data_IF_777515163954
#
_entry.id   IF_777515163954
#
_cell.length_a   1.000
_cell.length_b   1.000
_cell.length_c   1.000
_cell.angle_alpha   90.00
_cell.angle_beta   90.00
_cell.angle_gamma   90.00
#
_symmetry.space_group_name_H-M   'P 1'
#
loop_
_entity.id
_entity.type
_entity.pdbx_description
1 polymer ?
#
# COMPACT_ATOMS: atom_id res chain seq x y z
N UNK A 1 -25.59 -20.59 10.64
CA UNK A 1 -24.09 -19.82 10.22
C UNK A 1 -23.95 -18.67 10.67
N UNK A 2 -22.88 -18.95 11.88
CA UNK A 2 -22.46 -17.03 12.12
C UNK A 2 -21.63 -17.18 11.29
N UNK A 3 -22.26 -15.56 11.02
CA UNK A 3 -21.08 -14.98 9.99
C UNK A 3 -20.34 -14.39 10.90
N UNK A 4 -18.73 -15.23 10.32
CA UNK A 4 -17.92 -14.57 10.71
C UNK A 4 -17.74 -13.44 10.07
N UNK A 5 -17.37 -12.59 10.96
CA UNK A 5 -17.60 -10.95 9.95
C UNK A 5 -16.04 -10.97 9.77
N UNK A 6 -15.65 -11.00 8.91
CA UNK A 6 -14.01 -10.87 8.69
C UNK A 6 -13.68 -9.19 8.77
N UNK A 7 -12.95 -9.41 9.73
CA UNK A 7 -12.48 -8.04 10.67
C UNK A 7 -11.35 -7.38 9.24
N UNK A 8 -11.84 -6.01 8.87
CA UNK A 8 -10.74 -5.74 7.91
C UNK A 8 -9.51 -5.26 8.84
N UNK A 9 -8.05 -5.63 8.03
CA UNK A 9 -6.79 -4.39 9.16
C UNK A 9 -7.41 -3.15 9.17
N UNK A 10 -6.07 -2.79 10.13
CA UNK A 10 -6.27 -0.99 10.39
C UNK A 10 -6.25 -0.46 8.93
N UNK A 11 -6.47 -0.66 7.66
CA UNK A 11 -6.82 -0.03 6.70
C UNK A 11 -7.10 1.38 6.59
N UNK A 12 -8.03 1.55 7.32
CA UNK A 12 -9.22 2.63 6.88
C UNK A 12 -8.96 3.71 8.43
N UNK A 13 -7.66 3.28 9.24
CA UNK A 13 -7.42 4.30 10.27
C UNK A 13 -6.92 5.47 9.97
N UNK A 14 -6.94 6.58 10.82
CA UNK A 14 -6.57 7.92 10.80
C UNK A 14 -5.46 7.79 10.38
N UNK A 15 -4.23 8.61 9.90
CA UNK A 15 -3.06 9.23 9.63
C UNK A 15 -2.92 9.60 11.34
N UNK A 16 -1.77 8.65 11.62
CA UNK A 16 -0.42 8.90 12.73
C UNK A 16 0.66 9.73 12.72
N UNK A 17 1.23 10.53 13.39
CA UNK A 17 2.64 11.06 13.68
C UNK A 17 3.67 10.42 13.12
N UNK A 18 3.84 8.82 12.67
CA UNK A 18 5.00 8.23 12.09
C UNK A 18 4.41 6.70 11.38
N UNK A 19 5.44 6.62 10.88
CA UNK A 19 4.82 5.36 9.41
C UNK A 19 6.65 4.85 9.71
N UNK A 20 7.02 3.55 9.80
CA UNK A 20 7.38 2.53 9.36
C UNK A 20 7.20 1.41 8.03
N UNK A 21 7.46 1.52 6.81
CA UNK A 21 7.29 0.89 5.63
C UNK A 21 8.16 0.08 5.72
N UNK A 22 8.22 -1.56 5.34
CA UNK A 22 8.83 -2.53 4.99
C UNK A 22 8.45 -2.91 3.71
N UNK A 23 9.66 -3.21 2.62
CA UNK A 23 9.01 -4.04 1.50
C UNK A 23 10.41 -5.40 1.65
N UNK A 24 9.66 -6.33 1.59
CA UNK A 24 10.71 -7.68 1.65
C UNK A 24 10.25 -8.76 0.41
N UNK A 25 11.12 -9.48 0.23
CA UNK A 25 10.96 -10.41 -0.68
C UNK A 25 11.40 -11.72 0.19
N UNK A 26 10.75 -13.00 -0.43
CA UNK A 26 10.60 -14.54 0.56
C UNK A 26 11.69 -15.45 -0.38
N UNK A 27 13.03 -15.60 0.40
CA UNK A 27 13.79 -16.35 0.37
C UNK A 27 13.09 -18.01 -0.32
N UNK A 28 14.14 -17.90 -1.16
CA UNK A 28 13.87 -19.53 -2.27
C UNK A 28 14.13 -20.58 -0.92
N UNK A 29 12.90 -21.54 -0.68
CA UNK A 29 13.11 -23.01 -0.11
C UNK A 29 11.76 -22.70 0.83
N UNK A 30 10.89 -24.53 0.51
CA UNK A 30 9.78 -24.25 1.77
C UNK A 30 10.01 -24.47 2.88
N UNK A 31 11.25 -24.22 3.88
CA UNK A 31 11.19 -23.89 5.14
C UNK A 31 11.13 -22.48 5.35
N UNK A 32 11.49 -21.60 4.40
CA UNK A 32 10.72 -19.67 4.48
C UNK A 32 9.21 -19.61 3.99
N UNK A 33 9.09 -20.34 3.57
CA UNK A 33 7.70 -20.03 2.91
C UNK A 33 6.70 -20.69 4.13
N UNK A 34 7.17 -21.76 4.73
CA UNK A 34 6.60 -22.19 6.08
C UNK A 34 6.85 -21.20 7.37
N UNK A 35 7.94 -20.51 7.71
CA UNK A 35 8.62 -19.94 8.03
C UNK A 35 7.63 -18.26 7.99
N UNK A 36 7.41 -18.04 6.68
CA UNK A 36 6.47 -16.82 6.97
C UNK A 36 4.69 -17.32 7.16
N UNK A 37 4.37 -18.34 6.51
CA UNK A 37 3.12 -18.61 6.94
C UNK A 37 2.91 -18.86 8.37
N UNK A 38 4.05 -18.87 9.28
CA UNK A 38 3.79 -19.34 10.64
C UNK A 38 3.51 -17.93 11.51
N UNK A 39 4.40 -16.80 10.90
CA UNK A 39 4.82 -15.91 11.29
C UNK A 39 3.27 -15.29 10.92
N UNK A 40 2.32 -15.26 10.05
CA UNK A 40 1.60 -14.50 10.10
C UNK A 40 0.09 -14.91 10.89
N UNK A 41 0.28 -15.66 12.06
CA UNK A 41 -0.72 -15.66 13.35
C UNK A 41 -0.12 -14.60 14.09
N UNK A 42 1.17 -14.56 14.17
CA UNK A 42 2.09 -13.23 15.15
C UNK A 42 1.86 -11.66 14.95
N UNK A 43 1.65 -11.59 14.10
CA UNK A 43 1.34 -10.58 13.37
C UNK A 43 0.68 -9.61 14.45
N UNK A 44 -0.72 -9.81 14.65
CA UNK A 44 -1.57 -9.04 16.02
C UNK A 44 -1.26 -9.78 17.17
N UNK A 45 -0.84 -10.81 17.61
CA UNK A 45 0.25 -10.71 18.56
C UNK A 45 1.32 -9.65 19.33
N UNK A 46 1.39 -9.47 17.99
CA UNK A 46 2.59 -8.81 18.38
C UNK A 46 2.43 -7.10 18.72
N UNK A 47 1.73 -7.00 17.12
CA UNK A 47 1.02 -5.19 17.81
C UNK A 47 0.00 -5.53 19.10
N UNK A 48 -1.08 -6.19 19.54
CA UNK A 48 -0.78 -6.27 20.87
C UNK A 48 -0.20 -6.16 22.27
N UNK A 49 0.85 -6.95 21.75
CA UNK A 49 1.88 -7.24 22.97
C UNK A 49 3.10 -5.69 22.96
N UNK A 50 3.13 -5.28 22.12
CA UNK A 50 4.19 -3.83 22.18
C UNK A 50 3.35 -2.24 22.38
N UNK A 51 1.88 -2.92 21.65
CA UNK A 51 1.16 -1.96 21.79
C UNK A 51 0.18 -1.43 22.84
N UNK A 52 0.21 -2.78 23.83
CA UNK A 52 -0.37 -2.48 25.17
C UNK A 52 0.50 -1.64 25.78
N UNK A 53 2.01 -1.44 25.81
CA UNK A 53 2.90 -0.78 26.42
C UNK A 53 2.21 0.95 26.48
N UNK A 54 1.81 1.38 25.42
CA UNK A 54 1.56 2.87 25.07
C UNK A 54 0.02 2.87 24.35
N UNK A 55 -0.96 2.60 25.17
CA UNK A 55 -2.51 1.97 24.00
C UNK A 55 -2.68 3.49 23.62
N UNK A 56 -2.50 4.59 23.81
CA UNK A 56 -2.92 6.28 23.44
C UNK A 56 -1.68 6.30 21.97
N UNK A 57 -1.15 5.41 21.63
CA UNK A 57 0.11 5.76 20.25
C UNK A 57 -0.79 5.04 18.98
N UNK A 58 -1.55 4.40 19.13
CA UNK A 58 -2.72 3.93 17.75
C UNK A 58 -1.83 2.89 16.96
N UNK A 59 -0.92 2.42 17.90
CA UNK A 59 0.35 1.36 17.20
C UNK A 59 -0.58 0.18 16.19
N UNK A 60 -0.82 0.10 14.87
CA UNK A 60 -1.35 -0.32 14.14
C UNK A 60 0.16 -1.00 13.19
N UNK A 61 -0.45 -1.78 12.65
CA UNK A 61 0.20 -2.58 11.44
C UNK A 61 -0.70 -3.38 10.27
N UNK A 62 -0.39 -2.90 8.94
CA UNK A 62 -1.42 -3.50 8.23
C UNK A 62 -0.38 -4.39 7.22
N UNK A 63 -0.53 -5.99 6.96
CA UNK A 63 0.47 -6.60 6.10
C UNK A 63 0.15 -6.94 4.90
N UNK A 64 0.36 -6.65 3.79
CA UNK A 64 -0.10 -7.15 2.67
C UNK A 64 0.98 -8.37 2.03
N UNK A 65 0.65 -8.82 0.57
CA UNK A 65 1.47 -9.77 0.00
C UNK A 65 1.60 -9.55 -1.52
N UNK A 66 2.73 -9.54 -2.21
CA UNK A 66 2.61 -9.26 -3.70
C UNK A 66 1.74 -10.96 -4.26
N UNK A 67 1.71 -10.37 -5.80
CA UNK A 67 0.90 -11.41 -6.37
C UNK A 67 1.52 -12.65 -6.50
N UNK A 68 2.78 -12.80 -6.58
CA UNK A 68 3.94 -13.56 -7.11
C UNK A 68 4.00 -14.89 -5.47
N UNK A 69 3.90 -14.01 -4.42
CA UNK A 69 4.22 -14.30 -3.21
C UNK A 69 3.00 -15.31 -2.65
N UNK A 70 1.90 -14.61 -3.40
CA UNK A 70 0.68 -15.35 -2.75
C UNK A 70 0.53 -16.50 -3.66
N UNK A 71 1.04 -16.89 -4.81
CA UNK A 71 0.58 -17.81 -4.89
C UNK A 71 1.76 -19.22 -4.33
N UNK A 72 3.13 -18.79 -3.98
CA UNK A 72 4.11 -19.46 -3.15
C UNK A 72 3.45 -19.64 -2.16
N UNK A 73 2.84 -19.05 -0.85
CA UNK A 73 2.74 -18.96 -0.52
C UNK A 73 1.09 -19.73 0.12
N UNK A 74 0.23 -19.29 -0.59
CA UNK A 74 -0.92 -19.69 -0.10
C UNK A 74 -1.68 -20.28 -1.62
N UNK A 75 -1.58 -20.20 -3.00
CA UNK A 75 -2.00 -20.69 -3.79
C UNK A 75 -3.31 -20.04 -4.09
N UNK A 76 -4.16 -21.08 -4.26
CA UNK A 76 -5.75 -21.01 -4.76
C UNK A 76 -6.26 -21.02 -3.45
N UNK A 77 -7.59 -20.13 -3.25
CA UNK A 77 -8.02 -19.42 -4.23
C UNK A 77 -7.17 -18.29 -3.89
N UNK A 78 -7.33 -17.40 -5.46
CA UNK A 78 -6.57 -15.89 -5.44
C UNK A 78 -7.74 -14.72 -5.01
N UNK A 79 -7.20 -13.50 -4.29
CA UNK A 79 -8.19 -12.16 -4.87
C UNK A 79 -8.39 -12.25 -6.04
N UNK A 80 -9.34 -11.62 -6.50
CA UNK A 80 -9.63 -11.62 -8.15
C UNK A 80 -9.06 -10.70 -8.74
N UNK A 81 -8.44 -9.64 -8.14
CA UNK A 81 -7.73 -8.43 -9.07
C UNK A 81 -6.19 -8.60 -8.16
N UNK A 82 -5.64 -9.62 -8.00
CA UNK A 82 -4.43 -9.33 -7.33
C UNK A 82 -3.26 -9.83 -8.53
N UNK A 83 -2.67 -9.02 -8.90
CA UNK A 83 -1.22 -8.91 -9.85
C UNK A 83 -0.12 -7.78 -9.51
N UNK A 84 0.92 -8.64 -10.32
CA UNK A 84 2.18 -7.59 -10.34
C UNK A 84 1.56 -6.43 -10.48
N UNK A 85 2.38 -5.16 -10.49
CA UNK A 85 2.40 -4.02 -10.66
C UNK A 85 2.77 -4.19 -11.65
N UNK A 86 2.19 -3.54 -12.61
CA UNK A 86 3.08 -2.80 -14.08
C UNK A 86 3.51 -1.55 -14.22
N UNK A 87 4.61 -1.17 -14.62
CA UNK A 87 5.51 -0.37 -14.83
C UNK A 87 4.22 0.69 -16.06
N UNK A 88 3.94 2.30 -15.44
CA UNK A 88 3.34 3.35 -16.45
C UNK A 88 4.40 4.10 -16.59
N UNK A 89 4.10 4.75 -18.09
CA UNK A 89 4.53 5.54 -18.50
C UNK A 89 6.15 5.11 -19.20
N UNK A 90 7.05 6.30 -19.73
CA UNK A 90 8.36 5.81 -20.70
C UNK A 90 8.72 6.92 -20.52
N UNK A 91 10.68 6.91 -20.47
CA UNK A 91 11.31 7.43 -20.19
C UNK A 91 11.69 8.45 -19.16
N UNK A 92 11.81 9.68 -18.81
CA UNK A 92 12.21 10.01 -17.50
C UNK A 92 10.49 9.95 -16.07
N UNK A 93 9.18 9.89 -16.94
CA UNK A 93 8.12 9.98 -16.15
C UNK A 93 7.58 8.26 -16.46
N UNK A 94 7.99 7.86 -15.97
CA UNK A 94 7.97 5.82 -15.44
C UNK A 94 7.54 5.88 -13.81
N UNK A 95 6.44 5.46 -13.87
CA UNK A 95 6.04 4.34 -13.04
C UNK A 95 7.20 3.24 -12.90
N UNK A 96 8.17 2.84 -12.22
CA UNK A 96 8.82 1.81 -12.29
C UNK A 96 7.80 0.49 -11.33
N UNK A 97 8.07 -0.80 -12.09
CA UNK A 97 7.97 -1.51 -10.89
C UNK A 97 8.98 -1.88 -10.34
N UNK A 98 9.18 -2.55 -9.08
CA UNK A 98 10.08 -3.49 -8.19
C UNK A 98 9.68 -4.16 -6.97
N UNK A 99 10.64 -5.05 -7.01
CA UNK A 99 10.34 -6.35 -6.08
C UNK A 99 9.68 -6.41 -4.79
N UNK A 100 8.76 -6.68 -4.66
CA UNK A 100 8.34 -7.04 -2.62
C UNK A 100 7.27 -8.07 -3.19
N UNK A 101 7.51 -8.94 -1.89
CA UNK A 101 7.01 -10.31 -1.63
C UNK A 101 6.03 -10.15 -0.40
N UNK A 102 6.33 -8.89 0.60
CA UNK A 102 6.03 -8.70 1.73
C UNK A 102 5.74 -6.97 1.62
N UNK A 103 4.83 -6.55 2.43
CA UNK A 103 4.95 -4.85 2.62
C UNK A 103 3.99 -5.16 4.17
N UNK A 104 4.92 -4.22 5.10
CA UNK A 104 4.68 -3.88 6.55
C UNK A 104 3.97 -2.22 6.12
N UNK A 105 3.33 -2.13 6.82
CA UNK A 105 3.25 -0.52 6.92
C UNK A 105 2.22 -0.92 8.49
N UNK A 106 3.92 -0.16 9.14
CA UNK A 106 3.36 0.25 10.76
C UNK A 106 3.17 1.51 10.97
N UNK A 107 2.69 1.48 12.15
CA UNK A 107 2.32 3.60 12.31
C UNK A 107 1.92 3.33 13.76
N UNK A 108 2.06 4.76 14.55
CA UNK A 108 1.96 5.27 15.93
C UNK A 108 2.19 6.65 15.46
N UNK A 109 2.04 7.03 16.42
CA UNK A 109 1.98 8.01 17.16
C UNK A 109 3.13 8.72 17.82
N UNK A 110 3.78 7.32 18.34
CA UNK A 110 5.64 7.32 18.58
C UNK A 110 6.23 6.53 17.69
N UNK A 111 7.49 6.89 17.32
CA UNK A 111 8.42 6.27 16.48
C UNK A 111 8.80 5.33 17.24
N UNK A 112 9.20 5.37 18.66
CA UNK A 112 10.14 3.92 19.18
C UNK A 112 8.59 2.77 19.43
N UNK A 113 7.15 3.17 19.27
CA UNK A 113 6.60 1.96 19.26
C UNK A 113 6.23 1.23 17.95
N UNK A 114 6.60 2.14 16.43
CA UNK A 114 7.53 1.87 15.32
C UNK A 114 7.80 0.93 14.96
N UNK A 115 9.52 1.26 15.56
CA UNK A 115 10.56 1.00 15.09
C UNK A 115 10.87 -0.80 16.42
N UNK A 116 10.09 -0.94 17.53
CA UNK A 116 10.05 -2.01 18.26
C UNK A 116 9.10 -3.16 17.84
N UNK A 117 7.88 -2.45 17.06
CA UNK A 117 6.91 -3.42 16.65
C UNK A 117 7.90 -4.13 15.12
N UNK A 118 8.52 -3.03 14.23
CA UNK A 118 9.46 -3.82 13.04
C UNK A 118 10.38 -5.19 13.94
N UNK A 119 11.12 -4.23 14.73
CA UNK A 119 11.83 -5.52 15.22
C UNK A 119 11.90 -6.41 15.84
N UNK A 120 10.76 -6.67 16.30
CA UNK A 120 9.62 -8.23 16.48
C UNK A 120 9.20 -8.96 15.50
N UNK A 121 8.91 -7.63 14.55
CA UNK A 121 7.93 -8.88 13.54
C UNK A 121 9.35 -9.13 12.58
N UNK A 122 10.30 -8.25 11.96
CA UNK A 122 11.44 -8.66 11.17
C UNK A 122 12.30 -9.90 11.77
N UNK A 123 12.51 -9.90 12.96
CA UNK A 123 13.08 -10.69 14.05
C UNK A 123 12.73 -11.94 13.72
N UNK A 124 11.42 -12.34 13.70
CA UNK A 124 10.37 -13.47 13.44
C UNK A 124 10.85 -13.94 12.09
N UNK A 125 10.96 -13.19 11.23
CA UNK A 125 10.99 -13.48 9.96
C UNK A 125 12.56 -13.98 9.31
N UNK A 126 13.39 -13.45 10.37
CA UNK A 126 14.92 -14.18 10.09
C UNK A 126 15.59 -14.13 8.98
N UNK A 127 16.07 -15.44 7.83
CA UNK A 127 16.79 -15.16 7.03
C UNK A 127 15.77 -15.75 6.14
N UNK A 128 14.35 -15.86 6.60
CA UNK A 128 13.37 -16.28 5.88
C UNK A 128 13.32 -14.88 4.75
N UNK A 129 13.74 -13.93 4.63
CA UNK A 129 12.83 -12.54 3.87
C UNK A 129 13.98 -11.78 3.71
N UNK A 130 14.50 -10.94 2.63
CA UNK A 130 15.41 -10.16 3.01
C UNK A 130 14.65 -8.57 2.52
N UNK A 131 15.13 -7.83 3.05
CA UNK A 131 14.29 -6.35 3.31
C UNK A 131 14.80 -5.54 1.91
N UNK A 132 14.19 -5.14 1.28
CA UNK A 132 14.42 -4.63 -0.03
C UNK A 132 13.91 -2.79 0.50
N UNK A 133 13.13 -2.28 0.92
CA UNK A 133 13.29 -0.98 1.21
C UNK A 133 12.62 -0.93 2.47
N UNK A 134 13.20 -0.04 3.60
CA UNK A 134 13.21 0.24 4.85
C UNK A 134 12.71 1.85 5.11
N UNK A 135 12.06 2.33 4.82
CA UNK A 135 11.49 4.35 4.93
C UNK A 135 10.39 4.40 5.98
N UNK A 136 11.43 5.06 7.46
CA UNK A 136 10.55 5.62 8.38
C UNK A 136 10.26 7.29 8.31
N UNK A 137 8.81 7.81 7.73
CA UNK A 137 8.11 8.69 7.95
C UNK A 137 7.49 8.81 9.03
N UNK A 138 7.64 10.29 8.67
CA UNK A 138 7.28 11.30 9.86
C UNK A 138 5.99 12.21 9.55
N UNK A 139 5.44 12.62 10.29
CA UNK A 139 4.09 13.68 9.93
C UNK A 139 4.68 15.30 10.05
N UNK A 140 5.25 15.99 9.39
CA UNK A 140 4.92 17.29 8.44
C UNK A 140 4.30 18.20 9.03
N UNK A 141 4.77 19.37 10.10
CA UNK A 141 3.85 20.09 10.71
C UNK A 141 2.17 19.79 10.41
N UNK A 142 1.26 20.95 9.90
CA UNK A 142 -0.43 20.31 9.71
C UNK A 142 -0.13 19.31 9.26
N UNK A 143 0.47 18.62 8.74
CA UNK A 143 0.29 16.92 7.83
C UNK A 143 0.24 17.34 6.28
N UNK A 144 1.53 18.04 6.49
CA UNK A 144 2.18 18.57 5.07
C UNK A 144 2.82 17.46 4.27
N UNK A 145 2.88 17.22 3.07
CA UNK A 145 3.86 16.61 2.45
C UNK A 145 5.51 17.57 2.34
N UNK A 146 6.41 16.71 1.96
CA UNK A 146 8.03 17.10 2.16
C UNK A 146 7.85 18.68 1.19
N UNK A 147 6.67 18.88 -0.11
CA UNK A 147 6.90 20.07 -0.43
C UNK A 147 5.75 21.44 -0.43
N UNK A 148 5.65 20.68 0.95
CA UNK A 148 4.59 22.17 1.91
C UNK A 148 3.17 22.26 1.29
N UNK A 149 2.67 21.51 0.86
CA UNK A 149 1.13 21.08 0.97
C UNK A 149 0.68 20.33 1.72
N UNK A 150 -0.63 20.69 1.95
CA UNK A 150 -1.37 19.42 3.03
C UNK A 150 -1.83 18.19 1.98
N UNK A 151 -1.53 17.38 2.87
CA UNK A 151 -1.71 15.95 1.77
C UNK A 151 -2.68 15.25 2.88
N UNK A 152 -3.69 14.63 2.03
CA UNK A 152 -4.51 13.77 2.67
C UNK A 152 -5.73 13.99 2.78
N UNK A 153 -6.01 15.20 2.80
CA UNK A 153 -7.33 16.19 2.56
C UNK A 153 -8.59 15.71 1.98
N UNK A 154 -8.47 15.04 1.00
CA UNK A 154 -9.75 14.71 0.17
C UNK A 154 -10.02 12.99 0.67
N UNK A 155 -9.02 12.64 1.55
CA UNK A 155 -9.26 11.07 1.97
C UNK A 155 -11.15 11.20 2.69
N UNK A 156 -11.14 9.97 1.99
CA UNK A 156 -12.62 9.48 2.31
C UNK A 156 -12.80 9.27 3.76
N UNK A 157 -13.57 9.29 4.54
CA UNK A 157 -13.98 9.26 6.20
C UNK A 157 -15.04 8.57 6.50
N UNK A 158 -14.80 8.01 7.68
CA UNK A 158 -15.91 6.86 8.51
C UNK A 158 -16.59 5.99 7.50
N UNK A 159 -17.82 6.23 7.42
CA UNK A 159 -17.81 4.40 7.02
C UNK A 159 -17.38 4.89 4.85
N UNK A 160 -17.65 5.63 4.21
CA UNK A 160 -16.88 5.92 2.94
C UNK A 160 -15.62 5.44 2.85
N UNK A 161 -14.82 5.73 3.94
CA UNK A 161 -14.04 4.97 3.96
C UNK A 161 -13.10 3.38 3.63
N UNK A 162 -14.36 2.95 4.94
CA UNK A 162 -14.50 1.41 4.77
C UNK A 162 -15.14 1.27 3.32
N UNK A 163 -15.93 1.79 2.41
CA UNK A 163 -16.82 1.49 1.15
C UNK A 163 -15.58 1.40 -0.01
N UNK A 164 -15.08 2.36 -0.16
CA UNK A 164 -14.01 3.03 -0.73
C UNK A 164 -12.64 1.77 -0.73
N UNK A 165 -12.22 1.14 0.63
CA UNK A 165 -11.05 0.62 0.62
C UNK A 165 -11.53 -0.96 0.82
N UNK A 166 -11.73 -1.06 1.17
CA UNK A 166 -12.38 -2.47 1.90
C UNK A 166 -13.31 -3.45 0.87
N UNK A 167 -12.42 -4.96 0.89
CA UNK A 167 -13.28 -5.53 -0.25
C UNK A 167 -14.67 -6.50 0.46
N UNK A 168 -15.69 -6.12 -0.50
CA UNK A 168 -17.18 -6.47 -0.25
C UNK A 168 -17.52 -7.71 -0.73
N UNK A 169 -19.01 -7.83 -1.22
CA UNK A 169 -19.74 -8.99 -1.58
C UNK A 169 -19.16 -9.41 -3.03
N UNK A 170 -18.19 -8.47 -3.86
CA UNK A 170 -18.27 -8.69 -5.26
C UNK A 170 -16.63 -9.91 -5.05
N UNK A 171 -15.73 -10.21 -3.82
CA UNK A 171 -15.36 -11.21 -3.82
C UNK A 171 -15.39 -11.45 -2.42
N UNK A 172 -16.47 -12.39 -2.35
CA UNK A 172 -16.71 -13.05 -0.56
C UNK A 172 -15.86 -13.64 -0.26
N UNK A 173 -14.57 -14.51 -0.47
CA UNK A 173 -13.84 -15.09 -0.13
C UNK A 173 -12.45 -14.31 0.23
N UNK A 174 -12.55 -13.21 0.16
CA UNK A 174 -11.42 -12.17 0.96
C UNK A 174 -11.97 -10.52 1.09
N UNK A 175 -13.14 -11.08 1.24
CA UNK A 175 -14.27 -10.13 1.60
C UNK A 175 -13.65 -9.12 2.84
N UNK A 176 -13.61 -8.22 3.56
CA UNK A 176 -12.83 -7.56 4.50
C UNK A 176 -11.01 -7.40 4.26
N UNK A 177 -10.22 -7.71 2.88
CA UNK A 177 -9.29 -7.23 2.44
C UNK A 177 -9.31 -6.01 1.91
N UNK A 178 -8.00 -5.74 1.45
CA UNK A 178 -7.80 -4.74 0.09
C UNK A 178 -6.10 -4.71 -0.50
N UNK A 179 -6.38 -4.06 -1.56
CA UNK A 179 -5.36 -3.32 -2.78
C UNK A 179 -4.75 -2.51 -1.74
N UNK A 180 -3.54 -2.88 -2.09
CA UNK A 180 -2.29 -1.59 -1.54
C UNK A 180 -1.11 -1.49 -2.63
N UNK A 181 -1.78 0.06 -2.70
CA UNK A 181 0.27 0.14 -3.60
C UNK A 181 1.22 1.24 -2.96
N UNK A 182 2.37 1.11 -2.82
CA UNK A 182 3.40 2.05 -2.51
C UNK A 182 4.47 2.32 -3.62
N UNK A 183 4.51 3.53 -3.92
CA UNK A 183 5.22 4.44 -4.29
C UNK A 183 6.80 4.72 -3.72
N UNK A 184 8.38 4.64 -3.49
CA UNK A 184 8.92 5.80 -2.88
C UNK A 184 9.44 6.91 -3.91
N UNK A 185 8.80 8.05 -3.83
CA UNK A 185 9.19 9.16 -4.45
C UNK A 185 10.05 9.89 -3.81
N UNK A 186 11.37 10.14 -4.47
CA UNK A 186 12.22 11.79 -4.01
C UNK A 186 12.20 12.73 -5.27
N UNK A 187 11.93 14.28 -4.36
CA UNK A 187 11.96 15.08 -5.07
C UNK A 187 13.39 15.93 -5.15
N UNK A 188 12.65 16.71 -6.61
CA UNK A 188 14.10 17.63 -6.44
C UNK A 188 13.65 19.36 -6.25
N UNK A 189 14.08 19.42 -5.17
CA UNK A 189 13.44 20.22 -4.07
C UNK A 189 14.14 21.92 -4.37
N UNK A 190 14.95 21.64 -5.34
CA UNK A 190 15.70 22.53 -5.60
C UNK A 190 14.87 23.12 -6.87
N UNK A 191 14.20 22.08 -7.79
CA UNK A 191 13.67 22.82 -8.73
C UNK A 191 12.54 23.64 -8.19
N UNK A 192 11.90 22.54 -7.18
CA UNK A 192 10.40 22.96 -6.85
C UNK A 192 10.44 24.27 -6.31
N UNK A 193 11.67 25.02 -5.34
CA UNK A 193 11.85 25.98 -4.80
C UNK A 193 11.88 27.31 -5.45
N UNK A 194 12.50 26.44 -6.88
CA UNK A 194 12.36 27.54 -7.68
C UNK A 194 11.43 28.59 -8.40
N UNK A 195 9.88 27.66 -7.80
CA UNK A 195 8.52 28.16 -9.11
C UNK A 195 8.28 28.89 -7.73
N UNK A 196 7.03 30.43 -8.20
CA UNK A 196 6.79 30.87 -7.22
C UNK A 196 5.66 29.72 -6.20
N UNK A 197 4.81 30.53 -5.74
CA UNK A 197 3.39 29.88 -4.90
C UNK A 197 2.64 29.35 -5.71
N UNK A 198 2.26 30.23 -6.46
CA UNK A 198 1.10 30.41 -7.54
C UNK A 198 1.65 29.32 -8.74
N UNK A 199 2.52 29.71 -9.13
CA UNK A 199 3.30 28.28 -9.82
C UNK A 199 3.16 26.44 -9.18
N UNK A 200 3.22 26.71 -7.93
CA UNK A 200 3.11 25.49 -6.87
C UNK A 200 1.66 25.24 -7.06
N UNK A 201 0.91 26.43 -6.89
CA UNK A 201 -0.34 26.04 -6.34
C UNK A 201 -1.24 25.52 -7.91
N UNK A 202 -0.24 25.91 -8.94
CA UNK A 202 -1.26 25.46 -10.21
C UNK A 202 -0.64 23.84 -10.05
N UNK A 203 0.54 23.43 -10.34
CA UNK A 203 0.95 22.28 -10.04
C UNK A 203 0.52 21.17 -9.43
N UNK A 204 -0.25 21.43 -7.89
CA UNK A 204 -1.22 20.79 -7.03
C UNK A 204 -2.36 20.40 -7.31
N UNK A 205 -3.19 22.05 -7.68
CA UNK A 205 -4.68 22.32 -8.29
C UNK A 205 -4.84 22.74 -6.67
N UNK A 206 -4.32 23.39 -5.86
CA UNK A 206 -5.03 24.00 -4.24
C UNK A 206 -3.87 25.27 -4.03
N UNK A 207 -4.27 25.41 -3.14
CA UNK A 207 -3.61 26.98 -2.51
C UNK A 207 -2.97 26.44 -1.93
N UNK A 208 -1.50 26.94 -1.10
CA UNK A 208 -0.76 26.31 -0.50
C UNK A 208 -0.80 26.32 1.05
N UNK A 209 -0.89 27.40 1.18
CA UNK A 209 -1.23 28.08 2.94
C UNK A 209 -2.82 27.44 3.34
N UNK A 210 -3.65 28.17 2.69
CA UNK A 210 -4.91 27.79 3.11
C UNK A 210 -5.26 26.46 2.38
N UNK A 211 -4.84 25.71 1.42
CA UNK A 211 -5.21 24.32 1.11
C UNK A 211 -6.94 23.98 0.54
N UNK A 212 -7.41 25.46 -0.13
CA UNK A 212 -8.41 25.33 -0.70
C UNK A 212 -8.44 25.07 -2.13
N UNK A 213 -9.19 24.13 -2.69
CA UNK A 213 -9.08 23.27 -4.47
C UNK A 213 -9.14 24.93 -4.96
N UNK A 214 -8.44 25.03 -6.06
CA UNK A 214 -8.53 25.89 -7.20
C UNK A 214 -9.48 26.22 -8.15
N UNK A 215 -10.47 26.81 -8.14
CA UNK A 215 -12.05 26.90 -9.02
C UNK A 215 -11.56 26.47 -10.31
N UNK A 216 -12.53 25.78 -11.00
CA UNK A 216 -12.09 24.83 -12.19
C UNK A 216 -11.88 26.03 -13.85
N UNK A 217 -11.84 26.89 -13.44
CA UNK A 217 -11.84 27.86 -14.58
C UNK A 217 -10.39 28.55 -14.22
N UNK A 218 -9.73 28.17 -13.52
CA UNK A 218 -8.02 28.56 -13.16
C UNK A 218 -7.45 27.40 -12.80
N UNK A 219 -8.23 26.18 -12.23
CA UNK A 219 -6.80 24.71 -11.99
C UNK A 219 -6.66 24.44 -13.68
N UNK A 220 -5.73 24.00 -13.46
CA UNK A 220 -5.01 23.48 -14.99
C UNK A 220 -5.22 21.71 -14.97
N UNK A 221 -5.65 21.79 -16.06
CA UNK A 221 -6.14 20.07 -16.24
C UNK A 221 -4.80 19.17 -16.25
N UNK A 222 -3.97 19.51 -15.71
CA UNK A 222 -2.58 18.68 -15.40
C UNK A 222 -2.29 18.79 -14.40
N UNK A 223 -3.15 19.59 -13.66
CA UNK A 223 -2.64 19.65 -12.11
C UNK A 223 -2.77 18.30 -11.61
N UNK A 224 -1.90 18.21 -10.29
CA UNK A 224 -2.31 16.85 -9.64
C UNK A 224 -3.53 16.62 -8.89
N UNK A 225 -4.22 17.36 -8.35
CA UNK A 225 -5.65 16.96 -8.34
C UNK A 225 -6.38 16.74 -9.32
N UNK A 226 -6.40 17.44 -10.35
CA UNK A 226 -7.00 17.13 -11.98
C UNK A 226 -7.12 15.64 -12.23
N UNK A 227 -5.74 15.22 -12.23
CA UNK A 227 -5.24 13.77 -13.02
C UNK A 227 -5.45 12.38 -12.00
N UNK A 228 -6.08 13.04 -10.48
CA UNK A 228 -5.85 12.07 -9.29
C UNK A 228 -7.71 11.81 -9.20
N UNK A 229 -8.19 12.78 -9.73
CA UNK A 229 -9.95 12.52 -9.63
C UNK A 229 -10.23 11.86 -10.80
N UNK A 230 -10.76 10.36 -9.86
CA UNK A 230 -11.49 9.57 -11.32
C UNK A 230 -12.95 9.59 -11.12
N UNK A 231 -13.36 9.30 -12.10
CA UNK A 231 -15.07 9.30 -12.29
C UNK A 231 -15.86 7.82 -12.90
N UNK A 232 -16.71 7.37 -12.29
CA UNK A 232 -17.25 6.20 -12.96
C UNK A 232 -19.22 6.70 -12.33
N UNK A 233 -19.47 6.64 -13.72
CA UNK A 233 -20.92 6.92 -13.43
C UNK A 233 -21.60 8.03 -12.72
N UNK A 234 -20.72 9.04 -13.19
CA UNK A 234 -21.15 10.31 -12.10
C UNK A 234 -20.82 10.32 -10.79
N UNK A 235 -19.90 8.96 -10.11
CA UNK A 235 -19.41 9.01 -8.80
C UNK A 235 -17.98 9.29 -9.10
N UNK A 236 -17.30 9.69 -7.66
CA UNK A 236 -15.83 10.01 -7.77
C UNK A 236 -15.34 8.16 -7.07
N UNK A 237 -14.49 8.20 -7.45
CA UNK A 237 -14.02 6.82 -7.25
C UNK A 237 -12.63 7.41 -6.56
N UNK A 238 -12.66 6.84 -5.22
CA UNK A 238 -11.37 7.32 -3.80
C UNK A 238 -10.83 6.12 -3.51
N UNK A 239 -9.71 6.47 -2.89
CA UNK A 239 -8.84 5.87 -2.49
C UNK A 239 -8.57 6.20 -1.03
N UNK A 240 -8.11 5.61 -0.11
CA UNK A 240 -7.18 6.37 1.19
C UNK A 240 -5.75 6.14 0.57
N UNK A 241 -5.35 7.57 0.85
CA UNK A 241 -3.70 7.99 1.17
C UNK A 241 -3.26 7.95 2.59
N UNK A 242 -2.00 7.79 2.98
CA UNK A 242 -1.42 7.47 4.07
C UNK A 242 -0.13 7.67 3.76
N UNK A 243 0.20 8.84 2.94
CA UNK A 243 1.16 9.27 2.31
C UNK A 243 2.42 9.82 3.45
N UNK A 244 3.43 9.68 3.70
CA UNK A 244 4.34 9.91 5.08
C UNK A 244 5.83 10.53 3.84
N UNK A 245 6.18 11.80 4.45
CA UNK A 245 7.52 12.49 4.41
C UNK A 245 8.73 11.52 5.13
N UNK A 246 9.35 11.75 4.17
CA UNK A 246 11.01 10.90 4.98
C UNK A 246 12.05 12.00 4.05
N UNK A 247 13.17 11.81 4.63
CA UNK A 247 14.35 12.25 4.36
C UNK A 247 16.15 12.55 4.93
N UNK A 248 16.99 12.04 4.47
CA UNK A 248 17.65 12.45 4.72
C UNK A 248 18.61 13.66 4.21
N UNK A 249 18.51 15.16 4.74
CA UNK A 249 18.60 16.44 4.93
C UNK A 249 20.50 16.86 4.44
N UNK A 250 20.63 15.94 5.43
CA UNK A 250 22.79 16.14 5.00
C UNK A 250 22.82 15.49 3.78
N UNK A 251 21.92 14.42 3.12
CA UNK A 251 22.36 13.80 2.08
C UNK A 251 21.74 14.72 0.36
N UNK A 252 20.53 15.39 1.21
CA UNK A 252 19.89 16.19 -0.51
C UNK A 252 18.93 15.46 -0.50
N UNK A 253 18.33 14.26 0.69
CA UNK A 253 16.76 13.80 -0.26
C UNK A 253 15.96 13.88 0.77
N UNK A 254 15.09 14.12 0.05
CA UNK A 254 13.94 14.84 0.45
C UNK A 254 12.85 13.71 -0.14
N UNK A 255 11.68 13.46 0.10
CA UNK A 255 10.71 12.41 0.00
C UNK A 255 9.24 12.47 0.46
N UNK A 256 8.56 11.20 -0.34
CA UNK A 256 7.04 11.06 0.06
C UNK A 256 7.17 9.48 -0.42
N UNK A 257 6.85 8.70 0.57
CA UNK A 257 6.42 7.54 0.56
C UNK A 257 5.04 7.77 0.63
N UNK A 258 4.52 7.49 -0.85
CA UNK A 258 3.38 7.34 -1.07
C UNK A 258 2.88 5.98 -1.06
N UNK A 259 1.32 5.74 -0.39
CA UNK A 259 0.31 4.41 -0.17
C UNK A 259 -0.90 4.76 -0.33
N UNK A 260 -1.03 3.95 -1.12
CA UNK A 260 -2.45 4.04 -1.79
C UNK A 260 -3.42 2.62 -1.57
N UNK A 261 -4.76 2.61 -0.41
CA UNK A 261 -5.48 1.66 -0.75
C UNK A 261 -6.90 1.65 -0.85
N UNK A 262 -7.36 0.50 -1.47
CA UNK A 262 -8.50 0.42 -2.38
C UNK A 262 -9.31 -0.72 -2.28
N UNK A 263 -10.39 -0.79 -2.60
CA UNK A 263 -10.86 -2.13 -2.53
C UNK A 263 -10.88 -2.93 -4.11
N UNK A 264 -10.39 -2.01 -4.89
CA UNK A 264 -10.18 -2.70 -6.17
C UNK A 264 -8.88 -1.95 -6.71
N UNK A 265 -7.89 -2.46 -7.06
CA UNK A 265 -6.38 -1.56 -7.76
C UNK A 265 -6.51 -0.65 -8.50
N UNK A 266 -7.65 -1.01 -9.41
CA UNK A 266 -7.76 -0.27 -11.14
C UNK A 266 -8.37 1.01 -10.83
N UNK A 267 -8.95 1.61 -9.84
CA UNK A 267 -8.80 3.28 -9.51
C UNK A 267 -7.43 3.54 -9.33
N UNK A 268 -6.53 3.41 -8.38
CA UNK A 268 -4.83 3.81 -8.46
C UNK A 268 -4.58 3.85 -9.78
N UNK A 269 -4.49 2.35 -10.36
CA UNK A 269 -3.39 2.36 -11.89
C UNK A 269 -4.63 3.63 -12.55
N UNK A 270 -5.62 3.76 -12.79
CA UNK A 270 -6.36 4.45 -13.17
C UNK A 270 -5.65 6.09 -13.18
N UNK A 271 -5.59 6.60 -11.62
CA UNK A 271 -4.90 7.48 -11.13
C UNK A 271 -3.14 7.77 -11.45
N UNK A 272 -2.29 6.75 -11.49
CA UNK A 272 -1.11 6.89 -11.87
C UNK A 272 -1.49 6.53 -13.60
N UNK A 273 -2.10 6.30 -14.46
CA UNK A 273 -2.27 6.41 -15.67
C UNK A 273 -2.26 8.05 -16.55
N UNK A 274 -3.48 8.35 -15.45
CA UNK A 274 -3.55 9.79 -15.90
C UNK A 274 -2.31 10.52 -15.23
N UNK A 275 -1.48 10.34 -14.46
CA UNK A 275 -0.64 11.06 -13.95
C UNK A 275 0.66 10.73 -14.81
N UNK A 276 0.97 9.52 -15.20
CA UNK A 276 2.32 9.41 -16.28
C UNK A 276 1.82 9.17 -17.51
N UNK A 277 0.94 9.25 -18.20
CA UNK A 277 0.76 9.39 -19.71
C UNK A 277 0.23 10.54 -19.59
N UNK A 278 -0.71 10.58 -19.22
CA UNK A 278 -1.50 11.81 -19.19
C UNK A 278 -2.54 11.83 -19.68
N UNK A 279 -4.20 12.65 -19.31
CA UNK A 279 -5.36 12.46 -19.67
C UNK A 279 -5.56 14.31 -20.82
N UNK A 280 -5.45 13.77 -21.64
CA UNK A 280 -5.40 13.21 -22.69
C UNK A 280 -3.95 13.33 -22.27
N UNK A 281 -3.44 11.97 -23.69
CA UNK A 281 -2.19 11.16 -23.29
C UNK A 281 -0.93 12.63 -23.90
N UNK A 282 0.26 12.76 -23.14
CA UNK A 282 1.28 14.18 -22.76
C UNK A 282 0.37 15.05 -21.98
N UNK A 283 -0.58 14.89 -21.57
CA UNK A 283 -1.14 16.18 -20.56
C UNK A 283 -1.07 15.30 -19.35
N UNK A 284 0.04 15.20 -18.52
CA UNK A 284 0.71 13.91 -17.98
C UNK A 284 0.86 15.12 -16.21
N UNK A 285 0.77 14.93 -15.38
CA UNK A 285 1.12 15.60 -13.82
C UNK A 285 2.08 15.98 -13.80
N UNK A 286 1.98 17.79 -13.45
CA UNK A 286 3.06 18.62 -13.65
C UNK A 286 4.34 18.00 -12.20
N UNK A 287 3.33 17.44 -11.14
CA UNK A 287 4.44 17.05 -9.82
C UNK A 287 5.00 16.38 -10.66
N UNK A 288 5.12 15.48 -11.08
CA UNK A 288 6.03 14.43 -11.94
C UNK A 288 7.38 15.36 -12.46
N UNK A 289 7.55 16.25 -12.66
CA UNK A 289 8.45 17.27 -12.88
C UNK A 289 9.82 17.30 -11.72
N UNK A 290 8.71 17.47 -10.76
CA UNK A 290 9.65 17.31 -9.23
C UNK A 290 10.10 16.37 -8.90
N UNK A 291 9.46 15.14 -8.56
CA UNK A 291 8.80 13.85 -8.14
C UNK A 291 9.30 12.65 -9.09
N UNK A 292 9.91 11.74 -8.11
CA UNK A 292 10.52 10.82 -9.25
C UNK A 292 10.16 9.29 -8.24
N UNK A 293 9.57 8.89 -8.99
CA UNK A 293 9.51 7.25 -8.54
C UNK A 293 10.57 6.53 -8.30
N UNK A 294 11.43 5.88 -6.95
CA UNK A 294 11.75 4.90 -7.60
C UNK A 294 11.57 3.52 -6.71
N UNK A 295 10.52 3.20 -6.68
CA UNK A 295 10.03 2.12 -6.24
C UNK A 295 8.66 2.22 -7.03
N UNK A 296 8.15 0.63 -7.20
CA UNK A 296 5.88 0.66 -7.03
C UNK A 296 5.87 -1.08 -7.13
N UNK A 297 4.96 -1.25 -6.20
CA UNK A 297 4.98 -2.47 -6.37
C UNK A 297 3.25 -2.97 -5.54
N UNK A 298 2.45 -3.50 -6.16
CA UNK A 298 1.12 -3.97 -5.62
C UNK A 298 0.75 -4.90 -4.57
N UNK A 299 -0.02 -4.77 -3.67
CA UNK A 299 0.32 -6.22 -2.58
C UNK A 299 -1.76 -6.19 -2.62
N UNK A 300 -1.54 -7.25 -2.06
CA UNK A 300 -3.30 -7.36 -1.57
C UNK A 300 -2.93 -7.69 0.01
N UNK A 301 -4.05 -6.80 0.85
CA UNK A 301 -4.12 -6.87 2.31
C UNK A 301 -5.17 -8.02 2.19
N UNK A 302 -4.95 -9.28 2.96
CA UNK A 302 -6.22 -9.79 3.95
C UNK A 302 -6.69 -9.59 4.80
N UNK A 303 -8.35 -9.74 5.14
CA UNK A 303 -8.31 -9.34 6.74
C UNK A 303 -7.78 -9.98 7.32
N UNK A 304 -7.69 -9.28 8.49
CA UNK A 304 -7.20 -9.66 9.85
C UNK A 304 -7.54 -11.43 9.89
N UNK A 305 -9.02 -11.79 10.01
CA UNK A 305 -9.50 -12.91 10.72
C UNK A 305 -8.66 -14.00 9.10
N UNK A 306 -8.55 -13.64 7.93
CA UNK A 306 -7.83 -14.43 7.01
C UNK A 306 -6.17 -14.65 7.33
N UNK A 307 -5.85 -13.16 7.46
CA UNK A 307 -4.26 -13.28 8.29
C UNK A 307 -3.98 -14.33 9.16
N UNK A 308 -4.60 -14.27 10.46
CA UNK A 308 -4.17 -15.21 10.98
C UNK A 308 -4.65 -17.25 10.42
N UNK A 309 -5.75 -16.97 9.63
CA UNK A 309 -6.09 -18.32 9.59
C UNK A 309 -5.39 -18.76 8.48
N UNK A 310 -4.33 -17.94 8.23
CA UNK A 310 -3.26 -18.34 6.58
C UNK A 310 -2.13 -19.29 6.79
N UNK A 311 -1.95 -18.85 8.42
CA UNK A 311 -0.82 -19.94 9.43
C UNK A 311 -1.43 -21.65 9.31
N UNK A 312 -2.60 -21.73 9.07
CA UNK A 312 -3.01 -22.99 9.29
C UNK A 312 -3.53 -23.83 7.82
N UNK A 313 -2.94 -23.04 6.85
CA UNK A 313 -3.49 -23.15 5.27
C UNK A 313 -2.01 -24.48 5.16
N UNK A 314 -2.46 -25.20 5.64
CA UNK A 314 -1.38 -26.50 4.97
C UNK A 314 -1.80 -26.46 3.19
N UNK A 315 -0.45 -26.50 2.40
CA UNK A 315 -0.96 -27.10 1.11
C UNK A 315 -1.41 -28.05 0.39
N UNK A 316 -3.01 -27.86 -0.06
CA UNK A 316 -3.87 -29.24 -0.08
C UNK A 316 -2.69 -29.88 -0.71
N UNK A 317 -2.37 -31.15 -0.51
CA UNK A 317 -1.41 -32.22 -1.45
C UNK A 317 -2.16 -32.78 -2.33
N UNK A 318 -1.91 -32.49 -3.46
CA UNK A 318 -2.71 -32.88 -5.22
C UNK A 318 -2.13 -34.32 -4.97
N UNK A 319 -3.43 -35.35 -3.57
CA UNK A 319 -3.23 -36.70 -3.94
C UNK A 319 -3.95 -37.26 -4.98
N UNK A 320 -2.82 -37.01 -6.17
CA UNK A 320 -3.26 -38.37 -7.24
C UNK A 320 -3.05 -39.54 -6.92
N UNK A 321 -3.95 -39.94 -6.44
CA UNK A 321 -3.88 -41.66 -5.53
C UNK A 321 -4.02 -42.01 -7.47
N UNK A 322 -3.37 -42.24 -8.03
CA UNK A 322 -3.45 -43.39 -9.39
C UNK A 322 -3.41 -44.82 -8.17
N UNK A 323 -5.20 -45.43 -8.56
CA UNK A 323 -5.38 -46.56 -8.37
C UNK A 323 -5.70 -47.07 -9.16
N UNK A 324 -4.38 -47.76 -10.17
CA UNK A 324 -4.44 -48.74 -11.25
C UNK A 324 -4.86 -49.99 -10.84
N UNK A 325 -5.58 -50.70 -10.09
CA UNK A 325 -6.05 -52.10 -9.81
C UNK A 325 -5.90 -53.20 -10.86
N UNK A 326 -4.88 -53.21 -11.26
CA UNK A 326 -4.68 -55.12 -11.85
C UNK A 326 -5.50 -56.16 -11.35
N UNK A 327 -6.67 -56.51 -11.51
CA UNK A 327 -7.34 -57.75 -10.97
C UNK A 327 -6.32 -58.47 -11.75
N UNK A 328 -5.62 -59.67 -10.77
CA UNK A 328 -5.42 -61.23 -10.88
C UNK A 328 -6.45 -61.99 -9.93
N UNK A 329 -7.25 -62.53 -11.01
CA UNK A 329 -8.43 -63.86 -10.38
C UNK A 329 -7.85 -65.12 -10.06
N UNK A 330 -7.86 -66.38 -9.31
CA UNK A 330 -7.46 -66.87 -9.21
C UNK A 330 -8.56 -68.45 -9.66
N UNK A 331 -8.08 -69.07 -10.27
CA UNK A 331 -8.74 -70.45 -10.74
C UNK A 331 -7.93 -71.00 -11.76
#
# INVERSE_FOLDING_TARGET
>A
MTISINQPQAVSNPVTRNAIFIVATIADGAEHLATVRTWCEDVEGLVRSVGTRQPASGLSCVCGFGSDAWDRLFGQPRPRQLHPFKAIGSGERVAVSTPGDILLHIRADEMDMCFELATQLIAKLGNAVTVLDEVHGFRYFDQRAIIGFVDGTENPTGGEAVDHTVIGDEDLAFAGGSYVLVQKYLHDMDAWNKLTVEQQEKVIGRTKMSNIELNDDVKPTNSHSSLTTVEEDGRELKIIRDNMPFGRPGMGEFGTYFIGYARTPSIIETMLENMFVGRPAGNYDRLLDFSRAVTGTLFFVPSATLLESLASSEQAETDSTDTNSAESMPA
#
